data_IF_025766010791
#
_entry.id   IF_025766010791
#
_cell.length_a   1.000
_cell.length_b   1.000
_cell.length_c   1.000
_cell.angle_alpha   90.00
_cell.angle_beta   90.00
_cell.angle_gamma   90.00
#
_symmetry.space_group_name_H-M   'P 1'
#
loop_
_entity.id
_entity.type
_entity.pdbx_description
1 polymer ?
#
# COMPACT_ATOMS: atom_id res chain seq x y z
N UNK A 1 -35.86 4.19 11.34
CA UNK A 1 -34.40 4.19 12.03
C UNK A 1 -33.61 2.50 11.38
N UNK A 2 -32.75 2.47 10.97
CA UNK A 2 -32.34 1.62 9.91
C UNK A 2 -30.85 0.76 10.66
N UNK A 3 -31.25 0.16 11.77
CA UNK A 3 -30.17 -0.82 12.38
C UNK A 3 -29.33 -1.03 11.13
N UNK A 4 -27.83 -0.39 11.82
CA UNK A 4 -26.59 -0.94 11.30
C UNK A 4 -25.95 -2.17 11.56
N UNK A 5 -26.39 -3.03 11.04
CA UNK A 5 -25.80 -4.56 10.97
C UNK A 5 -24.06 -4.62 11.50
N UNK A 6 -23.51 -4.70 12.46
CA UNK A 6 -22.66 -4.64 12.55
C UNK A 6 -22.16 -6.49 12.36
N UNK A 7 -21.21 -6.10 11.32
CA UNK A 7 -20.68 -6.84 10.53
C UNK A 7 -19.48 -8.23 11.06
N UNK A 8 -20.05 -8.64 12.00
CA UNK A 8 -19.21 -9.88 12.46
C UNK A 8 -17.59 -10.29 11.98
N UNK A 9 -16.51 -10.13 11.35
CA UNK A 9 -15.82 -10.54 11.02
C UNK A 9 -15.48 -12.08 11.09
N UNK A 10 -16.18 -12.76 10.41
CA UNK A 10 -15.88 -14.24 11.19
C UNK A 10 -14.62 -14.73 10.15
N UNK A 11 -13.87 -14.84 11.60
CA UNK A 11 -12.30 -15.25 11.36
C UNK A 11 -11.68 -16.58 11.08
N UNK A 12 -12.96 -17.49 10.88
CA UNK A 12 -12.99 -19.20 10.76
C UNK A 12 -12.12 -19.85 9.76
N UNK A 13 -12.56 -19.21 8.55
CA UNK A 13 -11.68 -19.65 7.14
C UNK A 13 -10.23 -19.29 6.53
N UNK A 14 -9.65 -20.38 6.68
CA UNK A 14 -8.24 -20.46 6.51
C UNK A 14 -7.76 -18.96 5.50
N UNK A 15 -7.52 -18.05 6.69
CA UNK A 15 -7.24 -16.23 6.53
C UNK A 15 -5.87 -16.18 5.72
N UNK A 16 -6.01 -15.75 5.08
CA UNK A 16 -4.75 -15.74 4.07
C UNK A 16 -3.86 -14.55 4.73
N UNK A 17 -2.49 -15.08 5.66
CA UNK A 17 -1.99 -14.17 6.57
C UNK A 17 -1.22 -12.84 6.49
N UNK A 18 -1.19 -12.79 4.99
CA UNK A 18 -0.47 -12.18 4.05
C UNK A 18 -1.64 -10.81 3.97
N UNK A 19 -3.01 -10.62 4.73
CA UNK A 19 -3.92 -9.85 4.85
C UNK A 19 -4.31 -9.11 6.29
N UNK A 20 -3.44 -9.94 7.23
CA UNK A 20 -3.42 -9.48 8.81
C UNK A 20 -1.65 -9.08 8.89
N UNK A 21 -2.24 -7.86 9.27
CA UNK A 21 -1.16 -7.13 9.66
C UNK A 21 -0.76 -6.83 11.12
N UNK A 22 0.32 -6.96 11.55
CA UNK A 22 0.62 -6.80 12.61
C UNK A 22 1.19 -5.20 13.17
N UNK A 23 0.53 -4.42 14.38
CA UNK A 23 0.73 -3.21 14.42
C UNK A 23 1.64 -3.29 15.67
N UNK A 24 1.75 -3.87 16.56
CA UNK A 24 2.34 -4.65 17.92
C UNK A 24 3.63 -3.33 18.08
N UNK A 25 4.30 -3.03 17.21
CA UNK A 25 5.40 -2.35 16.93
C UNK A 25 5.16 -0.80 16.51
N UNK A 26 4.07 -0.51 16.82
CA UNK A 26 3.84 1.07 16.20
C UNK A 26 2.72 1.86 17.33
N UNK A 27 3.66 2.54 18.04
CA UNK A 27 3.95 3.57 19.18
C UNK A 27 2.17 4.29 18.99
N UNK A 28 2.21 5.28 18.00
CA UNK A 28 1.18 6.12 17.34
C UNK A 28 0.31 5.70 16.79
N UNK A 29 -0.78 4.34 16.61
CA UNK A 29 -1.61 3.70 16.29
C UNK A 29 -2.46 4.68 15.82
N UNK A 30 -3.31 5.59 16.56
CA UNK A 30 -4.34 6.10 15.76
C UNK A 30 -3.86 6.88 14.71
N UNK A 31 -2.67 7.42 14.53
CA UNK A 31 -2.35 8.02 13.45
C UNK A 31 -1.42 7.12 12.63
N UNK A 32 -1.29 6.59 12.27
CA UNK A 32 -1.00 5.25 11.37
C UNK A 32 -1.95 4.45 10.94
N UNK A 33 -3.19 4.34 12.16
CA UNK A 33 -4.35 3.81 11.17
C UNK A 33 -4.91 4.97 10.43
N UNK A 34 -5.01 6.38 10.52
CA UNK A 34 -5.37 7.31 9.38
C UNK A 34 -4.57 7.09 8.42
N UNK A 35 -3.57 7.23 8.23
CA UNK A 35 -2.89 7.27 7.58
C UNK A 35 -2.72 6.25 6.70
N UNK A 36 -2.76 4.87 6.73
CA UNK A 36 -2.43 3.60 6.24
C UNK A 36 -4.01 4.06 5.33
N UNK A 37 -4.87 4.28 5.60
CA UNK A 37 -6.22 4.66 5.22
C UNK A 37 -6.27 6.03 4.10
N UNK A 38 -5.04 6.20 3.77
CA UNK A 38 -5.03 6.96 2.85
C UNK A 38 -5.16 7.20 1.44
N UNK A 39 -4.35 4.89 1.81
CA UNK A 39 -4.12 4.04 0.53
C UNK A 39 -4.76 3.17 0.21
N UNK A 40 -6.07 3.13 1.46
CA UNK A 40 -7.13 2.34 0.91
C UNK A 40 -8.15 2.34 -0.45
N UNK A 41 -7.96 1.61 -1.48
CA UNK A 41 -8.30 1.22 -2.58
C UNK A 41 -7.10 2.55 -3.71
N UNK A 42 -6.44 3.32 -2.74
CA UNK A 42 -5.21 3.87 -3.98
C UNK A 42 -4.36 3.02 -4.25
N UNK A 43 -3.78 2.10 -3.60
CA UNK A 43 -2.40 0.76 -3.66
C UNK A 43 -3.05 -0.07 -3.72
N UNK A 44 -2.59 -1.37 -4.11
CA UNK A 44 -3.28 -2.77 -4.25
C UNK A 44 -2.33 -3.20 -3.49
N UNK A 45 -2.90 -4.38 -2.72
CA UNK A 45 -2.09 -4.86 -1.53
C UNK A 45 -2.10 -6.60 -2.24
N UNK A 46 -0.65 -6.65 -2.23
CA UNK A 46 0.18 -7.91 -2.45
C UNK A 46 -0.45 -9.41 -1.67
N UNK A 47 -0.66 -10.36 -1.77
CA UNK A 47 -0.54 -11.37 -1.03
C UNK A 47 0.66 -12.20 -1.84
N UNK A 48 1.26 -12.62 -1.26
CA UNK A 48 2.42 -13.82 -1.85
C UNK A 48 2.26 -15.13 -1.80
N UNK A 49 1.67 -15.28 -0.69
CA UNK A 49 1.08 -16.89 -0.24
C UNK A 49 -0.16 -17.33 -1.16
N UNK A 50 -1.26 -16.44 -1.65
CA UNK A 50 -1.84 -16.60 -2.66
C UNK A 50 -1.69 -16.30 -3.83
N UNK A 51 -0.29 -15.80 -4.03
CA UNK A 51 -0.29 -15.22 -5.57
C UNK A 51 -1.22 -13.99 -5.79
N UNK A 52 -2.04 -13.41 -5.37
CA UNK A 52 -2.92 -12.21 -5.43
C UNK A 52 -3.01 -10.98 -5.32
N UNK A 53 -2.99 -9.91 -6.33
CA UNK A 53 -3.29 -8.64 -5.61
C UNK A 53 -4.49 -7.95 -5.92
N UNK A 54 -4.94 -7.13 -4.71
CA UNK A 54 -6.04 -7.10 -4.12
C UNK A 54 -6.01 -6.04 -4.38
N UNK A 55 -7.53 -5.23 -5.30
CA UNK A 55 -7.27 -3.56 -5.59
C UNK A 55 -8.55 -3.34 -5.14
N UNK A 56 -9.51 -3.28 -4.81
CA UNK A 56 -10.73 -3.23 -3.95
C UNK A 56 -10.61 -3.75 -2.84
N UNK A 57 -10.41 -3.12 -1.47
CA UNK A 57 -10.44 -3.46 0.22
C UNK A 57 -11.20 -2.59 0.66
N UNK A 58 -11.10 -2.99 2.06
CA UNK A 58 -11.43 -1.87 2.97
C UNK A 58 -10.11 -2.65 4.46
N UNK A 59 -9.62 -1.76 4.95
CA UNK A 59 -9.15 -1.75 6.35
C UNK A 59 -9.53 -1.86 7.58
N UNK A 60 -9.99 -3.02 8.08
CA UNK A 60 -10.62 -3.12 9.29
C UNK A 60 -9.64 -2.87 10.31
N UNK A 61 -9.89 -2.85 11.61
CA UNK A 61 -8.97 -2.73 12.34
C UNK A 61 -10.02 -2.86 13.99
N UNK A 62 -9.90 -4.42 14.19
CA UNK A 62 -10.76 -4.80 15.41
C UNK A 62 -10.42 -4.89 16.67
N UNK A 63 -11.13 -4.25 17.41
CA UNK A 63 -10.80 -4.09 19.22
C UNK A 63 -10.42 -5.25 19.66
N UNK A 64 -10.79 -6.51 19.15
CA UNK A 64 -10.96 -7.71 19.89
C UNK A 64 -9.85 -8.50 19.53
N UNK A 65 -8.94 -8.12 18.12
CA UNK A 65 -7.95 -9.26 17.56
C UNK A 65 -6.57 -8.67 18.15
N UNK A 66 -6.44 -7.98 18.85
CA UNK A 66 -5.26 -7.09 19.85
C UNK A 66 -5.10 -6.08 18.00
N UNK A 67 -3.79 -5.35 18.71
CA UNK A 67 -3.17 -4.47 17.63
C UNK A 67 -3.00 -5.19 16.16
N UNK A 68 -4.39 -5.18 15.68
CA UNK A 68 -4.33 -6.19 14.78
C UNK A 68 -5.21 -4.73 13.31
N UNK A 69 -3.90 -4.72 12.01
CA UNK A 69 -5.22 -4.75 10.65
C UNK A 69 -5.09 -5.76 9.88
N UNK A 70 -6.46 -6.14 9.30
CA UNK A 70 -7.09 -6.93 8.14
C UNK A 70 -7.39 -5.99 7.59
N UNK A 71 -6.83 -6.49 6.33
CA UNK A 71 -7.38 -6.00 4.56
C UNK A 71 -8.15 -7.05 4.70
N UNK A 72 -9.55 -6.51 4.32
CA UNK A 72 -10.49 -7.53 3.81
C UNK A 72 -11.06 -7.17 2.00
N UNK A 73 -10.59 -7.80 1.44
CA UNK A 73 -10.88 -7.62 0.02
C UNK A 73 -12.64 -7.92 -0.22
N UNK A 74 -12.92 -6.59 -1.57
CA UNK A 74 -14.78 -7.02 -1.31
C UNK A 74 -15.38 -8.29 -2.21
N UNK A 75 -15.48 -9.00 -0.97
CA UNK A 75 -16.30 -10.29 -1.51
C UNK A 75 -17.15 -10.40 -2.12
N UNK A 76 -17.91 -9.43 -2.72
CA UNK A 76 -19.05 -9.19 -4.33
C UNK A 76 -17.92 -8.69 -5.08
N UNK A 77 -17.10 -8.25 -5.30
CA UNK A 77 -15.94 -8.10 -6.38
C UNK A 77 -14.86 -8.66 -6.93
N UNK A 78 -15.24 -9.90 -7.15
CA UNK A 78 -14.35 -10.88 -7.89
C UNK A 78 -13.26 -10.65 -8.96
N UNK A 79 -14.00 -9.60 -9.34
CA UNK A 79 -13.21 -8.87 -10.70
C UNK A 79 -12.34 -8.19 -10.49
N UNK A 80 -11.91 -7.70 -9.25
CA UNK A 80 -11.09 -6.65 -7.99
C UNK A 80 -10.00 -7.57 -7.99
N UNK A 81 -9.87 -8.95 -7.86
CA UNK A 81 -8.89 -9.55 -7.72
C UNK A 81 -8.27 -9.72 -8.60
N UNK A 82 -6.84 -9.32 -8.91
CA UNK A 82 -5.58 -9.65 -9.77
C UNK A 82 -4.90 -11.19 -9.57
N UNK A 83 -4.98 -11.70 -10.62
CA UNK A 83 -4.13 -13.59 -9.90
C UNK A 83 -2.83 -13.95 -10.59
N UNK A 84 -2.27 -14.73 -10.56
CA UNK A 84 -0.84 -15.53 -10.90
C UNK A 84 0.00 -14.83 -10.97
N UNK A 85 0.14 -13.27 -9.67
CA UNK A 85 1.21 -12.57 -9.48
C UNK A 85 2.06 -13.24 -8.99
N UNK A 86 3.43 -13.87 -9.55
CA UNK A 86 4.00 -14.32 -8.98
C UNK A 86 5.50 -13.57 -8.28
N UNK A 87 5.74 -14.17 -7.10
CA UNK A 87 6.81 -13.33 -6.25
C UNK A 87 7.83 -12.70 -6.64
N UNK A 88 8.39 -13.34 -7.34
CA UNK A 88 9.43 -12.92 -8.36
C UNK A 88 9.36 -11.68 -9.22
N UNK A 89 8.39 -11.25 -9.84
CA UNK A 89 7.80 -9.54 -10.03
C UNK A 89 7.96 -8.93 -9.12
N UNK A 90 7.81 -9.58 -7.50
CA UNK A 90 7.62 -8.34 -6.65
C UNK A 90 8.84 -7.39 -6.41
N UNK A 91 9.18 -6.02 -6.39
CA UNK A 91 10.32 -5.83 -5.74
C UNK A 91 10.23 -4.76 -4.88
N UNK A 92 11.12 -4.33 -3.84
CA UNK A 92 11.47 -3.38 -2.73
C UNK A 92 12.24 -2.51 -3.98
N UNK A 93 11.11 -1.48 -3.33
CA UNK A 93 12.08 -0.52 -4.23
C UNK A 93 12.82 1.03 -2.96
N UNK A 94 13.17 0.40 -1.39
CA UNK A 94 13.65 1.26 -0.80
C UNK A 94 12.42 3.12 -0.59
N UNK A 95 12.06 2.84 -1.29
CA UNK A 95 10.91 4.32 -1.55
C UNK A 95 10.02 4.19 0.08
N UNK A 96 9.78 4.86 1.21
CA UNK A 96 9.01 5.36 1.76
C UNK A 96 8.09 6.76 1.87
N UNK A 97 6.80 6.30 1.66
CA UNK A 97 6.16 7.54 2.09
C UNK A 97 5.66 7.75 3.50
N UNK A 98 5.50 9.04 3.97
CA UNK A 98 5.38 9.13 5.66
C UNK A 98 4.30 10.78 5.31
N UNK A 99 3.63 10.90 6.27
CA UNK A 99 2.77 12.04 6.08
C UNK A 99 3.12 13.07 6.31
N UNK A 100 3.33 14.51 5.64
CA UNK A 100 4.00 15.71 6.07
C UNK A 100 4.03 16.26 6.76
N UNK A 101 2.78 16.08 7.39
CA UNK A 101 2.20 17.10 8.99
C UNK A 101 3.30 16.56 9.95
N UNK A 102 3.56 15.29 10.34
CA UNK A 102 4.61 15.13 11.12
C UNK A 102 6.00 15.81 11.47
N UNK A 103 6.10 16.41 9.68
CA UNK A 103 7.41 16.98 10.20
C UNK A 103 6.97 18.81 9.69
N UNK A 104 5.93 19.24 9.93
CA UNK A 104 5.37 20.33 9.42
C UNK A 104 5.03 21.08 8.15
N UNK A 105 4.60 19.86 6.97
CA UNK A 105 4.30 20.06 5.59
C UNK A 105 3.22 19.55 5.36
N UNK A 106 2.60 20.13 4.38
CA UNK A 106 1.28 19.58 3.95
C UNK A 106 1.90 18.18 3.04
N UNK A 107 0.35 17.57 2.64
CA UNK A 107 0.48 16.41 1.88
C UNK A 107 1.07 15.45 2.68
N UNK A 108 1.49 14.16 1.66
CA UNK A 108 2.23 13.51 1.67
C UNK A 108 3.68 13.57 0.93
N UNK A 109 4.94 12.92 2.00
CA UNK A 109 6.43 13.02 1.41
C UNK A 109 6.82 11.60 1.22
N UNK A 110 7.75 11.98 0.61
CA UNK A 110 8.71 10.46 -0.31
C UNK A 110 9.98 10.80 0.58
N UNK A 111 10.62 9.62 0.94
CA UNK A 111 12.04 9.35 1.09
C UNK A 111 12.93 7.87 0.88
N UNK A 112 13.98 7.49 0.14
CA UNK A 112 15.02 6.88 0.41
C UNK A 112 15.44 5.84 0.92
N UNK A 113 15.36 7.03 2.33
CA UNK A 113 16.49 6.83 3.87
C UNK A 113 15.63 6.79 5.10
N UNK A 114 15.49 6.19 5.73
CA UNK A 114 14.77 5.75 6.44
C UNK A 114 15.99 4.98 7.58
N UNK A 115 16.24 5.07 8.29
CA UNK A 115 17.56 4.77 9.54
C UNK A 115 17.28 4.67 10.83
N UNK A 116 17.01 3.63 11.55
CA UNK A 116 16.91 4.04 12.99
C UNK A 116 17.65 4.42 13.40
N UNK A 117 17.67 5.51 14.66
CA UNK A 117 19.19 6.05 15.03
C UNK A 117 20.03 7.30 14.60
N UNK A 118 19.48 7.46 13.08
CA UNK A 118 19.93 8.49 12.16
C UNK A 118 19.41 9.85 12.18
N UNK A 119 19.97 10.88 11.65
CA UNK A 119 19.72 12.26 11.42
C UNK A 119 18.39 11.82 10.60
N UNK A 120 17.25 13.05 10.81
CA UNK A 120 15.93 13.41 10.33
C UNK A 120 15.99 12.98 8.35
N UNK A 121 15.22 11.83 8.13
CA UNK A 121 15.08 11.68 6.76
C UNK A 121 15.47 12.72 5.87
N UNK A 122 15.77 12.45 4.71
CA UNK A 122 15.76 13.98 3.75
C UNK A 122 14.69 13.53 2.98
N UNK A 123 13.82 14.57 3.01
CA UNK A 123 12.28 14.56 2.17
C UNK A 123 11.96 15.09 1.06
N UNK A 124 11.42 14.91 -0.02
CA UNK A 124 10.87 15.55 -0.77
C UNK A 124 9.05 15.23 -0.84
N UNK A 125 8.34 16.22 -1.32
CA UNK A 125 7.16 16.52 -1.44
C UNK A 125 6.94 15.21 -2.47
N UNK A 126 5.27 14.77 -2.26
CA UNK A 126 5.17 13.32 -2.95
C UNK A 126 4.73 13.41 -3.96
N UNK A 127 4.27 13.98 -4.87
CA UNK A 127 3.57 14.47 -6.20
C UNK A 127 5.16 14.99 -7.28
N UNK A 128 6.02 15.48 -6.86
CA UNK A 128 7.32 15.88 -7.53
C UNK A 128 8.68 14.84 -7.71
N UNK A 129 8.42 14.28 -6.38
CA UNK A 129 9.28 13.11 -6.32
C UNK A 129 8.73 11.47 -7.22
N UNK A 130 7.07 11.37 -7.53
CA UNK A 130 6.63 10.47 -7.87
C UNK A 130 6.66 10.42 -9.34
N UNK A 131 6.31 11.73 -9.65
CA UNK A 131 6.66 12.44 -11.15
C UNK A 131 8.34 12.01 -12.10
N UNK A 132 8.83 12.67 -10.88
CA UNK A 132 10.61 12.18 -11.36
C UNK A 132 10.78 10.86 -11.12
N UNK A 133 10.21 9.87 -10.31
CA UNK A 133 10.16 8.15 -10.05
C UNK A 133 9.27 7.72 -11.97
N UNK A 134 8.27 8.46 -12.23
CA UNK A 134 7.66 7.38 -13.29
C UNK A 134 8.93 8.05 -14.58
N UNK A 135 9.07 9.25 -14.42
CA UNK A 135 9.63 9.68 -15.79
C UNK A 135 10.82 8.84 -15.84
N UNK A 136 12.01 8.37 -15.09
CA UNK A 136 12.78 8.04 -14.74
C UNK A 136 13.11 6.34 -15.26
N UNK A 137 11.55 5.85 -15.21
CA UNK A 137 10.91 4.42 -15.11
C UNK A 137 10.78 4.05 -16.91
N UNK A 138 10.20 5.32 -17.23
CA UNK A 138 9.70 5.83 -18.52
C UNK A 138 11.26 5.46 -19.46
N UNK A 139 12.43 6.08 -19.24
CA UNK A 139 13.43 6.54 -19.74
C UNK A 139 14.25 4.96 -20.03
N UNK A 140 14.27 4.21 -19.11
CA UNK A 140 14.39 2.63 -19.38
C UNK A 140 13.63 1.47 -20.05
N UNK A 141 12.18 2.65 -20.83
CA UNK A 141 11.30 1.31 -21.44
C UNK A 141 9.97 0.31 -19.90
N UNK A 142 10.39 1.00 -18.65
CA UNK A 142 9.80 0.38 -17.80
C UNK A 142 8.56 1.36 -16.78
N UNK A 143 8.32 0.75 -16.48
CA UNK A 143 6.58 1.50 -15.64
C UNK A 143 6.93 1.16 -14.33
N UNK A 144 6.47 2.07 -13.59
CA UNK A 144 6.22 2.12 -12.33
C UNK A 144 4.71 1.95 -11.20
N UNK A 145 5.09 0.20 -11.00
CA UNK A 145 3.44 0.31 -10.52
C UNK A 145 3.77 -0.52 -8.77
N UNK A 146 3.43 0.72 -8.19
CA UNK A 146 3.53 0.18 -6.41
C UNK A 146 2.25 -0.37 -6.12
N UNK A 147 3.14 -1.45 -5.35
CA UNK A 147 2.07 -2.11 -4.03
C UNK A 147 2.29 -1.71 -3.13
N UNK A 148 1.56 -2.27 -2.12
CA UNK A 148 1.64 -2.84 -0.52
C UNK A 148 1.75 -4.29 -0.22
N UNK A 149 2.25 -4.41 0.45
CA UNK A 149 2.17 -5.79 0.83
C UNK A 149 2.61 -5.70 2.34
N UNK A 150 2.23 -7.03 3.54
CA UNK A 150 2.42 -7.26 4.89
C UNK A 150 3.61 -7.07 5.36
N UNK A 151 3.17 -6.13 6.25
CA UNK A 151 4.50 -5.30 6.87
C UNK A 151 5.64 -3.82 6.32
N UNK A 152 4.64 -3.82 5.56
CA UNK A 152 4.79 -2.58 4.77
C UNK A 152 4.42 -0.87 5.34
N UNK A 153 3.17 -0.80 6.12
CA UNK A 153 3.51 -0.27 7.26
C UNK A 153 4.64 0.02 8.59
N UNK A 154 4.93 0.52 8.76
CA UNK A 154 6.09 0.64 9.32
C UNK A 154 6.09 1.98 10.58
N UNK A 155 6.77 2.53 11.74
CA UNK A 155 7.26 3.32 12.48
C UNK A 155 8.71 3.79 12.38
N UNK A 156 9.01 5.23 12.38
CA UNK A 156 10.08 5.28 12.56
C UNK A 156 10.54 6.22 13.85
N UNK A 157 11.38 6.14 14.89
CA UNK A 157 11.51 7.27 16.59
C UNK A 157 10.54 7.00 16.68
N UNK A 158 9.57 5.84 17.11
CA UNK A 158 8.19 6.01 18.10
C UNK A 158 6.79 6.75 17.62
N UNK A 159 6.96 7.89 16.62
CA UNK A 159 6.46 8.83 16.00
C UNK A 159 6.22 9.03 14.87
N UNK A 160 6.35 8.26 13.89
CA UNK A 160 6.57 8.99 12.95
C UNK A 160 5.74 7.99 11.54
N UNK A 161 4.78 7.06 11.27
CA UNK A 161 4.49 6.25 10.33
C UNK A 161 4.78 6.30 9.35
N UNK A 162 5.15 5.42 8.44
CA UNK A 162 5.41 5.64 6.94
C UNK A 162 5.24 4.05 6.35
N UNK A 163 4.96 3.97 4.92
CA UNK A 163 4.44 3.03 4.36
C UNK A 163 5.61 2.77 3.15
N UNK A 164 6.71 1.47 3.64
CA UNK A 164 7.65 1.03 2.56
C UNK A 164 6.91 0.45 1.47
N UNK A 165 7.77 0.90 0.06
CA UNK A 165 6.69 0.82 -1.06
C UNK A 165 7.19 -0.11 -1.63
N UNK A 166 6.80 -1.30 -2.37
CA UNK A 166 7.18 -1.93 -3.49
C UNK A 166 6.64 -2.01 -4.67
N UNK A 167 7.04 -2.77 -5.55
CA UNK A 167 6.83 -2.45 -7.48
C UNK A 167 6.94 -3.71 -7.53
N UNK A 168 5.74 -3.77 -8.31
CA UNK A 168 5.36 -4.62 -9.45
C UNK A 168 6.15 -4.60 -10.74
N UNK A 169 6.69 -5.74 -11.36
CA UNK A 169 7.27 -5.61 -12.86
C UNK A 169 6.72 -6.95 -13.94
N UNK A 170 6.08 -6.03 -14.16
CA UNK A 170 4.75 -6.61 -15.13
C UNK A 170 5.53 -7.95 -15.96
N UNK A 171 6.72 -6.93 -16.42
CA UNK A 171 7.03 -8.57 -17.69
C UNK A 171 7.95 -9.95 -17.30
N UNK A 172 7.79 -10.06 -15.92
CA UNK A 172 8.32 -11.07 -15.06
C UNK A 172 7.46 -11.92 -14.57
N UNK A 173 6.06 -11.62 -14.94
CA UNK A 173 5.19 -12.68 -14.99
C UNK A 173 4.87 -13.71 -15.90
N UNK A 174 5.77 -13.89 -16.34
CA UNK A 174 6.09 -15.16 -18.07
C UNK A 174 5.10 -15.99 -18.00
N UNK A 175 4.05 -16.45 -16.83
CA UNK A 175 3.03 -17.38 -17.35
C UNK A 175 1.48 -16.20 -17.83
N UNK A 176 1.74 -15.15 -17.61
CA UNK A 176 0.37 -14.41 -18.08
C UNK A 176 0.23 -14.35 -19.29
N UNK A 177 -0.88 -14.02 -20.39
CA UNK A 177 -0.56 -13.57 -21.34
C UNK A 177 -0.38 -12.48 -21.41
N UNK A 178 -0.41 -11.19 -22.85
CA UNK A 178 -0.01 -9.91 -22.26
C UNK A 178 -1.23 -9.73 -22.67
N UNK A 179 -2.60 -9.43 -22.67
CA UNK A 179 -3.38 -8.80 -22.77
C UNK A 179 -3.84 -9.30 -20.57
N UNK A 180 -3.55 -10.38 -20.01
CA UNK A 180 -3.53 -10.03 -18.37
C UNK A 180 -2.48 -8.95 -17.73
N UNK A 181 -1.20 -8.92 -18.53
CA UNK A 181 -0.35 -8.29 -17.83
C UNK A 181 -0.38 -6.52 -18.72
N UNK A 182 -1.67 -6.75 -19.66
CA UNK A 182 -1.50 -5.38 -19.67
C UNK A 182 -2.77 -4.40 -19.07
N UNK A 183 -3.60 -5.57 -18.63
CA UNK A 183 -5.28 -5.58 -17.97
C UNK A 183 -4.21 -4.63 -16.33
N UNK A 184 -2.99 -5.64 -15.80
CA UNK A 184 -2.35 -5.34 -14.64
C UNK A 184 -2.05 -4.08 -14.79
N UNK A 185 -0.95 -3.83 -15.48
CA UNK A 185 -0.31 -2.84 -15.68
C UNK A 185 -1.55 -1.69 -15.06
N UNK A 186 -2.54 -1.72 -16.63
CA UNK A 186 -3.10 -0.40 -16.37
C UNK A 186 -4.32 -0.52 -15.32
N UNK A 187 -4.55 -0.93 -14.39
CA UNK A 187 -5.43 -1.02 -13.33
C UNK A 187 -4.29 -0.12 -12.11
N UNK A 188 -3.17 -0.76 -12.11
CA UNK A 188 -1.75 -0.18 -10.84
C UNK A 188 -2.34 0.92 -11.24
N UNK A 189 -1.56 1.82 -12.82
CA UNK A 189 -1.65 2.76 -13.34
C UNK A 189 -2.74 3.61 -13.16
N UNK A 190 -3.95 3.25 -13.03
CA UNK A 190 -4.86 4.42 -12.62
C UNK A 190 -5.13 4.55 -11.18
N UNK A 191 -4.69 3.79 -10.52
CA UNK A 191 -5.16 3.77 -9.26
C UNK A 191 -3.49 4.96 -8.53
N UNK A 192 -2.68 4.93 -9.45
CA UNK A 192 -1.15 5.56 -9.03
C UNK A 192 -1.90 7.15 -9.55
N UNK A 193 -2.20 6.75 -10.40
CA UNK A 193 -2.75 8.38 -11.02
C UNK A 193 -3.74 8.90 -10.20
N UNK A 194 -4.78 8.37 -9.76
CA UNK A 194 -5.51 8.57 -8.66
C UNK A 194 -5.04 9.14 -7.21
N UNK A 195 -4.30 8.48 -6.97
CA UNK A 195 -3.07 8.76 -5.75
C UNK A 195 -2.55 10.15 -6.21
N UNK A 196 -1.90 9.70 -7.13
CA UNK A 196 -0.93 11.62 -7.50
C UNK A 196 -1.90 12.41 -7.42
N UNK A 197 -3.26 12.64 -8.18
CA UNK A 197 -4.07 13.66 -8.62
C UNK A 197 -4.39 14.27 -6.68
N UNK A 198 -4.72 13.42 -6.03
CA UNK A 198 -5.16 13.70 -4.84
C UNK A 198 -3.73 13.95 -3.67
N UNK A 199 -2.82 13.82 -3.95
CA UNK A 199 -1.68 13.45 -2.98
C UNK A 199 -1.36 14.98 -1.90
N UNK A 200 -2.00 15.99 -2.63
CA UNK A 200 -1.91 17.51 -1.66
C UNK A 200 -2.29 17.71 -0.56
N UNK A 201 -3.95 17.23 -1.02
CA UNK A 201 -5.27 16.91 -0.46
C UNK A 201 -5.12 15.87 0.85
N UNK A 202 -4.13 15.20 0.43
CA UNK A 202 -4.21 14.05 1.37
C UNK A 202 -3.44 14.39 2.92
N UNK A 203 -4.43 14.36 4.01
CA UNK A 203 -3.41 14.63 5.41
C UNK A 203 -4.58 13.99 6.31
N UNK A 204 -3.46 13.57 7.48
CA UNK A 204 -4.00 12.30 8.90
C UNK A 204 -3.90 13.16 9.91
#
# INVERSE_FOLDING_TARGET
>A
MSSMEHQEVNLGQQQNQDLIWDLDSIARRELAERFIKLFENRLCVYSESTRQLYTNYNLHFPTDYGRKMVVLPNPYAFHDTLHGIDPVAVRKTGLCVLPGVVLGKPGLLLTTQMKDGGPAPKTMPFKPALAQIISNQKKIGDVFLPILMKGDLREFDQSMPYIHLHRLQVQRLTRLSSFERDDIQHTITRKLLMLYRQADSLGC
#
